data_IF_519916252135
#
_entry.id   IF_519916252135
#
_cell.length_a   1.000
_cell.length_b   1.000
_cell.length_c   1.000
_cell.angle_alpha   90.00
_cell.angle_beta   90.00
_cell.angle_gamma   90.00
#
_symmetry.space_group_name_H-M   'P 1'
#
loop_
_entity.id
_entity.type
_entity.pdbx_description
1 polymer ?
#
# COMPACT_ATOMS: atom_id res chain seq x y z
N UNK A 1 -85.53 -12.25 -5.51
CA UNK A 1 -84.84 -13.71 -6.23
C UNK A 1 -83.57 -13.01 -7.11
N UNK A 2 -82.70 -12.48 -5.90
CA UNK A 2 -81.85 -11.63 -6.98
C UNK A 2 -79.80 -11.16 -6.78
N UNK A 3 -79.58 -12.78 -5.89
CA UNK A 3 -78.26 -12.21 -5.57
C UNK A 3 -77.35 -13.98 -6.50
N UNK A 4 -78.30 -14.86 -7.14
CA UNK A 4 -77.70 -15.95 -8.05
C UNK A 4 -77.37 -15.59 -9.22
N UNK A 5 -78.22 -13.79 -9.71
CA UNK A 5 -78.34 -13.55 -11.12
C UNK A 5 -76.90 -12.85 -11.61
N UNK A 6 -76.52 -11.92 -10.08
CA UNK A 6 -75.40 -10.90 -10.02
C UNK A 6 -73.74 -11.85 -10.33
N UNK A 7 -73.80 -13.00 -9.62
CA UNK A 7 -72.50 -12.86 -9.44
C UNK A 7 -72.33 -13.68 -11.07
N UNK A 8 -72.81 -14.33 -12.47
CA UNK A 8 -73.40 -14.92 -13.12
C UNK A 8 -72.73 -13.26 -14.48
N UNK A 9 -73.34 -12.60 -14.08
CA UNK A 9 -73.02 -11.47 -15.13
C UNK A 9 -71.99 -10.93 -15.28
N UNK A 10 -71.00 -10.47 -13.79
CA UNK A 10 -69.62 -10.17 -13.64
C UNK A 10 -68.47 -10.95 -14.09
N UNK A 11 -68.69 -12.32 -13.74
CA UNK A 11 -67.93 -13.49 -14.04
C UNK A 11 -67.86 -13.72 -15.76
N UNK A 12 -68.94 -13.52 -16.32
CA UNK A 12 -68.74 -13.32 -17.74
C UNK A 12 -68.58 -12.33 -18.42
N UNK A 13 -68.20 -10.70 -18.00
CA UNK A 13 -68.04 -10.02 -18.42
C UNK A 13 -66.24 -10.16 -18.02
N UNK A 14 -65.67 -10.11 -17.15
CA UNK A 14 -64.30 -10.74 -17.08
C UNK A 14 -63.81 -11.96 -17.70
N UNK A 15 -64.47 -13.09 -17.99
CA UNK A 15 -63.91 -14.42 -18.56
C UNK A 15 -64.04 -13.50 -20.33
N UNK A 16 -64.44 -12.64 -20.72
CA UNK A 16 -64.26 -12.06 -22.04
C UNK A 16 -63.16 -11.26 -22.34
N UNK A 17 -62.84 -10.39 -20.92
CA UNK A 17 -61.82 -9.64 -20.76
C UNK A 17 -60.34 -10.15 -20.63
N UNK A 18 -60.14 -11.35 -19.96
CA UNK A 18 -59.48 -12.05 -19.58
C UNK A 18 -59.01 -13.23 -21.06
N UNK A 19 -59.93 -13.13 -21.65
CA UNK A 19 -59.79 -14.03 -23.16
C UNK A 19 -58.78 -13.01 -24.03
N UNK A 20 -59.54 -11.66 -24.01
CA UNK A 20 -58.50 -11.31 -24.81
C UNK A 20 -57.21 -10.78 -24.64
N UNK A 21 -57.27 -10.70 -23.51
CA UNK A 21 -55.69 -10.08 -22.43
C UNK A 21 -54.74 -11.32 -22.94
N UNK A 22 -55.47 -12.74 -23.12
CA UNK A 22 -54.53 -13.50 -22.98
C UNK A 22 -54.00 -13.99 -23.91
N UNK A 23 -54.87 -13.50 -25.50
CA UNK A 23 -54.26 -13.44 -26.32
C UNK A 23 -53.63 -12.39 -27.07
N UNK A 24 -53.89 -11.33 -26.76
CA UNK A 24 -52.78 -10.15 -26.97
C UNK A 24 -51.44 -10.19 -26.05
N UNK A 25 -51.51 -11.05 -25.19
CA UNK A 25 -50.38 -11.60 -24.37
C UNK A 25 -49.51 -12.79 -25.14
N UNK A 26 -50.32 -13.44 -25.41
CA UNK A 26 -49.28 -15.02 -26.52
C UNK A 26 -48.92 -14.53 -27.80
N UNK A 27 -50.07 -13.47 -28.76
CA UNK A 27 -49.76 -12.86 -29.77
C UNK A 27 -47.89 -12.26 -29.42
N UNK A 28 -48.17 -11.73 -28.60
CA UNK A 28 -46.59 -10.33 -28.41
C UNK A 28 -45.78 -11.69 -28.14
N UNK A 29 -45.75 -12.47 -27.17
CA UNK A 29 -45.18 -13.65 -26.76
C UNK A 29 -44.30 -14.21 -28.12
N UNK A 30 -45.74 -14.91 -28.92
CA UNK A 30 -45.07 -15.33 -29.87
C UNK A 30 -44.28 -14.31 -31.29
N UNK A 31 -44.67 -13.10 -31.27
CA UNK A 31 -44.14 -12.18 -31.85
C UNK A 31 -42.68 -12.08 -31.42
N UNK A 32 -42.21 -11.98 -30.51
CA UNK A 32 -41.04 -12.44 -29.46
C UNK A 32 -40.36 -13.48 -29.91
N UNK A 33 -40.53 -14.47 -30.43
CA UNK A 33 -40.06 -15.89 -30.69
C UNK A 33 -39.90 -16.58 -29.49
N UNK A 34 -40.46 -15.86 -28.08
CA UNK A 34 -40.36 -16.26 -26.90
C UNK A 34 -41.86 -17.59 -26.68
N UNK A 35 -42.74 -18.31 -27.48
CA UNK A 35 -43.49 -19.52 -27.15
C UNK A 35 -43.50 -19.73 -28.74
N UNK A 36 -43.57 -20.87 -29.31
CA UNK A 36 -44.77 -21.23 -30.50
C UNK A 36 -45.69 -21.78 -30.15
N UNK A 37 -46.58 -21.69 -30.97
CA UNK A 37 -48.07 -22.37 -31.24
C UNK A 37 -48.61 -23.12 -32.52
N UNK A 38 -48.77 -24.55 -32.15
CA UNK A 38 -49.11 -25.26 -32.93
C UNK A 38 -50.31 -26.07 -32.89
N UNK A 39 -50.99 -25.75 -33.74
CA UNK A 39 -53.12 -25.50 -33.39
C UNK A 39 -52.96 -25.06 -31.74
N UNK A 40 -53.61 -26.30 -30.99
CA UNK A 40 -53.71 -26.47 -29.41
C UNK A 40 -52.26 -26.66 -28.88
N UNK A 41 -51.52 -26.35 -29.27
CA UNK A 41 -49.96 -26.47 -28.07
C UNK A 41 -49.16 -25.65 -28.37
N UNK A 42 -48.98 -25.04 -27.07
CA UNK A 42 -48.08 -23.82 -26.87
C UNK A 42 -46.78 -24.51 -26.53
N UNK A 43 -45.46 -24.06 -27.18
CA UNK A 43 -44.47 -24.58 -26.79
C UNK A 43 -43.71 -23.36 -26.43
N UNK A 44 -42.68 -23.49 -25.39
CA UNK A 44 -41.99 -22.42 -24.50
C UNK A 44 -40.60 -22.65 -25.04
N UNK A 45 -40.11 -21.65 -26.06
CA UNK A 45 -38.97 -21.60 -26.76
C UNK A 45 -37.84 -20.69 -25.98
N UNK A 46 -37.97 -19.94 -24.94
CA UNK A 46 -36.97 -19.40 -23.99
C UNK A 46 -36.65 -17.95 -24.50
N UNK A 47 -35.98 -17.10 -23.47
CA UNK A 47 -36.15 -16.08 -24.37
C UNK A 47 -34.89 -15.70 -25.35
N UNK A 48 -35.13 -14.98 -26.46
CA UNK A 48 -33.81 -14.99 -27.11
C UNK A 48 -32.69 -14.70 -26.76
N UNK A 49 -31.50 -14.75 -27.00
CA UNK A 49 -30.32 -14.44 -26.51
C UNK A 49 -29.93 -12.83 -27.08
N UNK A 50 -30.57 -12.24 -28.13
CA UNK A 50 -30.69 -10.52 -27.98
C UNK A 50 -30.94 -10.26 -27.25
N UNK A 51 -32.46 -10.27 -26.45
CA UNK A 51 -32.64 -9.31 -25.35
C UNK A 51 -31.90 -9.62 -24.13
N UNK A 52 -31.12 -10.75 -23.86
CA UNK A 52 -29.79 -11.25 -22.83
C UNK A 52 -28.70 -10.17 -23.16
N UNK A 53 -28.56 -10.25 -24.43
CA UNK A 53 -26.99 -9.24 -24.97
C UNK A 53 -27.08 -7.67 -24.70
N UNK A 54 -28.51 -7.36 -23.73
CA UNK A 54 -28.23 -6.33 -23.63
C UNK A 54 -27.41 -6.31 -22.13
N UNK A 55 -26.94 -7.35 -21.71
CA UNK A 55 -26.37 -7.29 -20.49
C UNK A 55 -24.87 -6.73 -21.42
N UNK A 56 -24.43 -5.87 -21.37
CA UNK A 56 -23.69 -4.76 -20.71
C UNK A 56 -22.15 -4.87 -20.99
N UNK A 57 -21.65 -4.72 -22.73
CA UNK A 57 -20.38 -4.77 -22.70
C UNK A 57 -18.79 -4.13 -21.73
N UNK A 58 -20.49 -2.89 -20.83
CA UNK A 58 -19.45 -2.35 -19.68
C UNK A 58 -18.90 -2.82 -18.68
N UNK A 59 -19.45 -4.04 -18.07
CA UNK A 59 -19.39 -4.81 -16.64
C UNK A 59 -18.14 -5.33 -16.81
N UNK A 60 -17.31 -6.18 -17.87
CA UNK A 60 -16.03 -6.78 -17.94
C UNK A 60 -15.04 -5.55 -17.68
N UNK A 61 -15.50 -4.32 -18.68
CA UNK A 61 -14.24 -3.12 -18.81
C UNK A 61 -14.24 -2.18 -18.02
N UNK A 62 -15.31 -2.04 -17.11
CA UNK A 62 -15.65 -1.72 -15.91
C UNK A 62 -14.68 -2.04 -14.38
N UNK A 63 -14.95 -3.51 -14.54
CA UNK A 63 -14.27 -4.20 -13.79
C UNK A 63 -12.76 -4.56 -14.24
N UNK A 64 -12.47 -4.26 -15.18
CA UNK A 64 -10.91 -4.14 -15.52
C UNK A 64 -9.78 -2.92 -15.06
N UNK A 65 -10.82 -1.89 -15.40
CA UNK A 65 -10.65 -0.53 -14.79
C UNK A 65 -10.63 -0.42 -13.38
N UNK A 66 -11.88 -1.19 -12.32
CA UNK A 66 -11.16 -1.11 -11.16
C UNK A 66 -10.06 -2.19 -10.43
N UNK A 67 -10.47 -3.35 -11.68
CA UNK A 67 -8.65 -3.62 -11.22
C UNK A 67 -7.34 -3.22 -11.48
N UNK A 68 -7.11 -2.10 -12.46
CA UNK A 68 -5.91 -1.15 -12.66
C UNK A 68 -5.82 0.08 -11.14
N UNK A 69 -6.99 0.53 -11.16
CA UNK A 69 -7.17 1.20 -9.98
C UNK A 69 -6.75 0.53 -8.54
N UNK A 70 -7.09 -0.52 -8.55
CA UNK A 70 -6.51 -1.08 -7.57
C UNK A 70 -4.92 -1.83 -6.91
N UNK A 71 -4.68 -2.16 -8.49
CA UNK A 71 -3.14 -2.53 -8.55
C UNK A 71 -2.22 -0.93 -8.30
N UNK A 72 -2.85 0.36 -8.92
CA UNK A 72 -2.12 1.42 -8.68
C UNK A 72 -1.81 2.01 -7.45
N UNK A 73 -3.40 1.81 -6.69
CA UNK A 73 -3.41 1.63 -4.95
C UNK A 73 -2.37 0.86 -4.62
N UNK A 74 -2.71 -0.48 -4.95
CA UNK A 74 -1.74 -0.78 -3.77
C UNK A 74 0.17 -0.61 -4.16
N UNK A 75 0.38 -0.77 -5.15
CA UNK A 75 1.76 -0.17 -5.12
C UNK A 75 2.12 1.73 -4.97
N UNK A 76 1.02 2.18 -4.76
CA UNK A 76 1.44 3.34 -3.82
C UNK A 76 1.15 3.17 -2.46
N UNK A 77 0.16 2.33 -2.22
CA UNK A 77 0.07 1.82 -0.47
C UNK A 77 1.73 1.03 -0.20
N UNK A 78 2.29 0.56 -0.96
CA UNK A 78 3.65 -0.38 -0.72
C UNK A 78 4.78 0.88 -0.76
N UNK A 79 4.72 1.73 -1.62
CA UNK A 79 5.64 3.37 -1.94
C UNK A 79 5.79 3.92 0.06
N UNK A 80 4.18 3.98 0.29
CA UNK A 80 3.93 4.76 1.38
C UNK A 80 4.85 3.75 2.31
N UNK A 81 4.31 2.37 2.60
CA UNK A 81 5.14 1.85 3.73
C UNK A 81 6.21 1.86 3.49
N UNK A 82 7.05 1.49 2.51
CA UNK A 82 8.31 1.88 2.18
C UNK A 82 9.01 3.22 3.08
N UNK A 83 8.30 4.38 3.03
CA UNK A 83 8.78 5.16 3.06
C UNK A 83 8.49 5.65 4.47
N UNK A 84 7.62 4.97 5.14
CA UNK A 84 7.14 5.10 6.50
C UNK A 84 8.28 4.05 7.68
N UNK A 85 8.73 3.03 6.86
CA UNK A 85 9.67 1.84 7.89
C UNK A 85 10.87 2.82 7.66
N UNK A 86 11.40 3.81 6.11
CA UNK A 86 12.78 4.35 6.40
C UNK A 86 12.53 5.64 7.45
N UNK A 87 11.47 6.97 7.16
CA UNK A 87 11.34 7.43 8.56
C UNK A 87 11.46 7.05 9.78
N UNK A 88 10.61 5.44 10.20
CA UNK A 88 10.89 4.93 11.74
C UNK A 88 12.43 4.76 12.32
N UNK A 89 12.90 4.40 10.79
CA UNK A 89 14.66 4.16 11.10
C UNK A 89 14.91 5.51 11.29
N UNK A 90 14.78 6.45 10.60
CA UNK A 90 15.30 7.62 10.80
C UNK A 90 14.88 8.61 12.31
N UNK A 91 14.09 8.23 12.93
CA UNK A 91 13.17 8.55 14.03
C UNK A 91 14.20 8.04 14.87
N UNK A 92 13.67 6.35 15.13
CA UNK A 92 14.62 5.72 16.02
C UNK A 92 16.16 6.09 16.50
N UNK A 93 17.18 6.21 15.08
CA UNK A 93 18.21 7.09 15.30
C UNK A 93 18.61 8.38 15.80
N UNK A 94 17.65 8.96 15.75
CA UNK A 94 17.80 10.58 16.13
C UNK A 94 17.41 10.09 17.44
N UNK A 95 16.15 9.48 18.22
CA UNK A 95 15.74 9.45 19.32
C UNK A 95 17.16 8.68 20.63
N UNK A 96 17.61 7.67 19.43
CA UNK A 96 18.78 7.04 20.45
C UNK A 96 20.43 8.02 20.53
N UNK A 97 20.55 8.70 19.48
CA UNK A 97 21.41 9.85 19.93
C UNK A 97 21.10 11.00 20.78
N UNK A 98 19.76 11.32 20.72
CA UNK A 98 19.00 12.24 21.57
C UNK A 98 19.81 11.65 23.33
N UNK A 99 19.45 10.52 23.30
CA UNK A 99 19.13 9.96 24.63
C UNK A 99 20.66 9.30 25.11
N UNK A 100 21.51 9.48 24.31
CA UNK A 100 22.96 9.23 24.46
C UNK A 100 23.66 10.95 24.76
N UNK A 101 23.52 11.40 23.89
CA UNK A 101 24.02 12.98 24.27
C UNK A 101 23.08 13.55 25.45
N UNK A 102 22.38 13.26 25.98
CA UNK A 102 21.88 13.58 27.37
C UNK A 102 22.40 13.01 28.56
N UNK A 103 22.40 11.70 28.35
CA UNK A 103 23.41 11.06 29.25
C UNK A 103 24.56 11.11 29.38
N UNK A 104 25.62 12.09 28.49
CA UNK A 104 26.23 11.92 28.17
C UNK A 104 26.60 13.36 28.60
N UNK A 105 25.63 14.65 28.82
CA UNK A 105 25.57 15.45 29.29
C UNK A 105 25.47 15.65 30.94
N UNK A 106 24.24 14.57 31.24
CA UNK A 106 23.97 14.34 32.74
C UNK A 106 25.30 13.93 33.67
N UNK A 107 26.04 12.45 32.84
CA UNK A 107 27.44 12.20 33.25
C UNK A 107 28.33 13.37 33.33
N UNK A 108 28.53 14.43 32.29
CA UNK A 108 29.57 15.56 32.82
C UNK A 108 28.94 17.00 33.37
N UNK A 109 27.81 16.61 33.92
CA UNK A 109 27.66 17.78 34.83
C UNK A 109 27.44 17.49 36.63
N UNK A 110 27.63 15.53 36.54
CA UNK A 110 28.28 14.69 37.62
C UNK A 110 29.29 14.84 38.21
N UNK A 111 30.26 14.60 37.27
CA UNK A 111 31.74 14.50 37.19
C UNK A 111 32.52 15.70 36.50
N UNK A 112 32.53 17.15 36.55
CA UNK A 112 32.99 17.91 35.66
C UNK A 112 34.67 17.18 35.67
N UNK A 113 35.31 16.91 34.63
CA UNK A 113 36.49 17.01 34.29
C UNK A 113 37.24 18.62 34.43
N UNK A 114 38.53 18.78 35.36
CA UNK A 114 38.49 20.01 35.20
C UNK A 114 39.79 20.25 34.18
N UNK A 115 40.63 18.93 33.31
CA UNK A 115 41.38 19.52 32.34
C UNK A 115 40.71 19.06 31.13
N UNK A 116 40.96 20.27 30.45
CA UNK A 116 40.59 20.45 29.37
C UNK A 116 40.92 19.86 28.03
N UNK A 117 42.44 19.38 28.33
CA UNK A 117 43.14 18.36 27.24
C UNK A 117 42.61 17.15 27.01
N UNK A 118 41.91 16.80 28.47
CA UNK A 118 41.32 15.38 28.22
C UNK A 118 39.77 15.60 27.58
N UNK A 119 39.08 16.47 27.06
CA UNK A 119 38.07 16.09 26.71
C UNK A 119 38.21 16.20 25.05
N UNK A 120 37.05 15.94 24.41
CA UNK A 120 36.62 15.64 22.87
C UNK A 120 35.52 15.91 22.77
N UNK A 121 34.83 17.17 22.21
CA UNK A 121 33.81 17.64 22.08
C UNK A 121 33.23 16.86 20.96
N UNK A 122 31.94 17.24 21.04
CA UNK A 122 30.90 16.58 19.41
C UNK A 122 30.82 17.84 18.59
N UNK A 123 30.67 17.46 17.45
CA UNK A 123 30.95 16.70 16.76
C UNK A 123 32.75 15.89 16.44
N UNK A 124 32.52 14.73 16.59
CA UNK A 124 33.69 14.12 16.01
C UNK A 124 33.42 12.58 15.63
N UNK A 125 34.84 12.47 14.66
CA UNK A 125 35.20 10.57 14.39
C UNK A 125 36.39 10.32 14.46
N UNK A 126 36.52 9.00 14.68
CA UNK A 126 37.48 8.36 15.18
C UNK A 126 38.27 7.82 13.90
N UNK A 127 39.66 7.43 13.88
CA UNK A 127 39.91 6.93 12.45
C UNK A 127 40.79 5.60 13.49
N UNK A 128 40.58 4.27 13.63
CA UNK A 128 41.21 3.29 14.30
C UNK A 128 42.09 2.64 13.02
N UNK A 129 43.38 2.87 13.35
CA UNK A 129 44.77 2.50 12.70
C UNK A 129 45.13 1.19 13.70
N UNK A 130 44.74 -0.17 13.03
CA UNK A 130 45.54 -1.13 13.71
C UNK A 130 46.81 -1.50 13.62
N UNK A 131 47.81 -0.93 12.71
CA UNK A 131 48.99 -0.86 13.14
C UNK A 131 49.78 0.37 13.22
N UNK A 132 50.83 0.93 13.78
CA UNK A 132 51.63 1.90 14.20
C UNK A 132 52.90 1.99 13.39
N UNK A 133 52.56 1.19 12.14
CA UNK A 133 53.74 1.18 11.35
C UNK A 133 53.68 2.47 9.79
N UNK A 134 54.31 3.99 10.26
CA UNK A 134 54.03 4.58 9.15
C UNK A 134 52.91 4.83 8.36
N UNK A 135 52.45 6.06 9.56
CA UNK A 135 51.21 7.00 9.33
C UNK A 135 51.96 8.12 8.89
N UNK A 136 52.04 8.70 7.25
CA UNK A 136 52.25 10.12 6.52
C UNK A 136 51.30 10.65 6.88
N UNK A 137 50.69 11.61 7.86
CA UNK A 137 49.54 12.85 7.87
C UNK A 137 50.02 14.19 7.42
N UNK A 138 49.40 14.45 6.10
CA UNK A 138 49.97 15.96 5.34
C UNK A 138 48.39 16.33 5.84
N UNK A 139 48.65 17.55 6.24
CA UNK A 139 47.63 18.72 6.82
C UNK A 139 48.14 19.56 5.64
N UNK A 140 46.98 20.06 4.60
CA UNK A 140 47.39 21.35 4.13
C UNK A 140 47.21 22.39 5.00
N UNK A 141 47.58 23.71 4.64
CA UNK A 141 48.78 25.04 5.08
C UNK A 141 47.20 25.34 6.09
N UNK A 142 46.36 25.55 5.00
CA UNK A 142 44.75 25.66 5.41
C UNK A 142 43.69 25.11 6.93
N UNK A 143 44.49 23.72 6.94
CA UNK A 143 44.18 23.19 8.27
C UNK A 143 42.68 22.56 7.64
N UNK A 144 42.46 22.90 6.23
CA UNK A 144 41.07 22.29 6.17
C UNK A 144 40.51 20.81 4.96
N UNK A 145 41.90 20.48 4.73
CA UNK A 145 42.06 18.92 4.51
C UNK A 145 43.47 18.54 4.86
N UNK A 146 43.20 17.00 5.49
CA UNK A 146 44.16 16.23 5.37
C UNK A 146 44.34 14.94 4.58
N UNK A 147 45.34 14.94 4.53
CA UNK A 147 45.35 13.11 3.49
C UNK A 147 46.64 12.58 4.66
N UNK A 148 45.60 11.02 4.80
CA UNK A 148 46.54 10.02 5.84
C UNK A 148 46.60 8.99 5.16
N UNK A 149 47.80 8.71 4.76
CA UNK A 149 48.65 7.35 3.89
C UNK A 149 48.86 6.41 4.77
N UNK A 150 48.29 5.27 4.55
CA UNK A 150 48.60 3.95 5.56
C UNK A 150 49.38 2.91 4.89
N UNK A 151 50.65 2.98 4.89
CA UNK A 151 51.52 1.33 4.36
C UNK A 151 50.29 0.18 5.36
N UNK A 152 50.60 -0.35 3.67
CA UNK A 152 49.73 -1.39 3.54
C UNK A 152 50.50 -2.66 4.24
N UNK A 153 50.08 -3.12 5.36
CA UNK A 153 50.94 -4.29 5.64
C UNK A 153 49.55 -5.52 5.28
N UNK A 154 49.77 -6.62 5.25
CA UNK A 154 49.19 -7.82 4.10
C UNK A 154 48.25 -8.43 5.27
N UNK A 155 48.12 -7.79 6.45
CA UNK A 155 46.63 -8.41 7.27
C UNK A 155 46.06 -7.49 7.25
N UNK A 156 44.46 -8.63 7.07
CA UNK A 156 43.14 -8.03 6.76
C UNK A 156 43.17 -7.52 7.50
N UNK A 157 43.60 -6.62 8.67
CA UNK A 157 42.89 -5.32 9.52
C UNK A 157 42.27 -4.39 8.95
N UNK A 158 41.24 -4.44 7.89
CA UNK A 158 40.76 -3.21 7.79
C UNK A 158 41.11 -1.58 8.74
N UNK A 159 41.15 -0.46 8.19
CA UNK A 159 40.81 0.84 8.87
C UNK A 159 39.73 1.11 8.94
N UNK A 160 39.10 1.27 10.27
CA UNK A 160 37.81 1.85 10.69
C UNK A 160 37.15 2.79 10.86
N UNK A 161 36.46 3.66 10.15
CA UNK A 161 35.87 5.21 10.54
C UNK A 161 34.57 5.30 11.64
N UNK A 162 34.59 5.27 12.34
CA UNK A 162 34.01 5.43 14.10
C UNK A 162 33.26 6.87 13.92
N UNK A 163 32.04 7.07 14.13
CA UNK A 163 31.29 8.16 14.07
C UNK A 163 31.25 8.22 15.53
N UNK A 164 31.03 9.56 16.08
CA UNK A 164 30.42 10.22 17.22
C UNK A 164 29.20 9.30 17.86
N UNK A 165 28.43 9.33 17.07
CA UNK A 165 27.52 7.94 17.43
C UNK A 165 27.58 6.76 17.61
N UNK A 166 28.50 6.21 17.31
CA UNK A 166 28.82 4.68 17.74
C UNK A 166 29.42 4.60 18.58
N UNK A 167 30.35 5.63 19.02
CA UNK A 167 31.62 5.62 19.92
C UNK A 167 30.42 5.56 21.32
N UNK A 168 29.68 7.03 21.41
CA UNK A 168 27.94 7.09 22.21
C UNK A 168 27.28 5.88 22.20
N UNK A 169 27.27 5.05 21.48
CA UNK A 169 26.43 3.49 21.60
C UNK A 169 27.39 2.88 22.43
N UNK A 170 28.75 2.65 22.12
CA UNK A 170 29.45 1.77 22.81
C UNK A 170 30.01 1.79 24.19
N UNK A 171 29.69 3.05 24.65
CA UNK A 171 29.80 3.42 25.93
C UNK A 171 28.55 3.25 26.96
N UNK A 172 27.36 2.53 26.18
CA UNK A 172 26.34 2.38 27.08
C UNK A 172 26.14 2.84 28.50
N UNK A 173 26.04 4.61 28.17
CA UNK A 173 25.50 5.47 28.87
C UNK A 173 24.07 6.29 28.91
#
# INVERSE_FOLDING_TARGET
MDIQKSIGSKHSYDQKNIRRRVYDALNVLMAMNIITKDKKVIKWLGIPECYNSNKAPSRNEEQKELLKEIEKEELRQSELLHSLHLLRGIVNDKIAKHDHISNVILRNQQSPEKDESRKIALPFFIVRCPSMNAQDIQLSSDQHSAVISFMNDNNDDQHVIIEDTEVLRHLNI
#
